data_IF_410014706829
#
_entry.id   IF_410014706829
#
_cell.length_a   1.000
_cell.length_b   1.000
_cell.length_c   1.000
_cell.angle_alpha   90.00
_cell.angle_beta   90.00
_cell.angle_gamma   90.00
#
_symmetry.space_group_name_H-M   'P 1'
#
loop_
_entity.id
_entity.type
_entity.pdbx_description
1 polymer ?
#
# COMPACT_ATOMS: atom_id res chain seq x y z
N UNK A 1 16.57 16.40 12.83
CA UNK A 1 16.14 16.11 14.08
C UNK A 1 16.08 17.61 14.88
N UNK A 2 16.54 18.59 14.05
CA UNK A 2 16.20 19.98 14.88
C UNK A 2 15.34 20.55 14.36
N UNK A 3 15.08 20.44 12.97
CA UNK A 3 13.50 21.16 12.27
C UNK A 3 12.26 20.50 12.32
N UNK A 4 12.78 19.38 13.16
CA UNK A 4 11.09 19.10 13.41
C UNK A 4 10.93 18.58 14.43
N UNK A 5 11.31 18.54 15.97
CA UNK A 5 11.98 18.06 16.62
C UNK A 5 10.62 16.93 17.86
N UNK A 6 9.14 17.09 16.93
CA UNK A 6 8.21 16.39 16.95
C UNK A 6 8.24 14.88 16.59
N UNK A 7 9.22 14.80 15.71
CA UNK A 7 9.43 13.59 14.89
C UNK A 7 9.62 12.60 15.73
N UNK A 8 9.89 11.45 15.89
CA UNK A 8 10.10 9.88 16.52
C UNK A 8 11.27 10.06 15.33
N UNK A 9 12.61 9.75 15.37
CA UNK A 9 13.16 9.21 14.46
C UNK A 9 14.02 7.92 15.15
N UNK A 10 13.44 6.57 14.48
CA UNK A 10 14.33 5.22 14.85
C UNK A 10 15.52 5.22 13.69
N UNK A 11 16.76 4.89 14.47
CA UNK A 11 18.08 4.56 13.60
C UNK A 11 18.58 3.18 14.24
N UNK A 12 18.02 2.48 13.24
CA UNK A 12 19.03 0.98 13.00
C UNK A 12 20.49 1.08 12.70
N UNK A 13 21.11 0.29 13.33
CA UNK A 13 22.46 -0.04 12.87
C UNK A 13 23.09 -0.70 11.89
N UNK A 14 21.96 -1.65 11.42
CA UNK A 14 22.25 -2.68 10.06
C UNK A 14 20.86 -1.98 8.95
N UNK A 15 21.03 -2.39 7.73
CA UNK A 15 20.39 -2.26 6.95
C UNK A 15 18.94 -3.22 7.24
N UNK A 16 18.09 -2.65 7.87
CA UNK A 16 16.81 -3.75 8.10
C UNK A 16 15.78 -4.49 7.07
N UNK A 17 16.07 -3.92 5.37
CA UNK A 17 14.85 -3.47 4.58
C UNK A 17 13.61 -3.08 4.78
N UNK A 18 12.51 -3.36 3.84
CA UNK A 18 11.17 -2.49 3.94
C UNK A 18 10.40 -2.78 5.08
N UNK A 19 10.39 -4.18 4.86
CA UNK A 19 9.26 -4.35 6.13
C UNK A 19 9.73 -4.69 7.90
N UNK A 20 10.92 -5.23 7.63
CA UNK A 20 11.53 -4.72 9.40
C UNK A 20 11.87 -3.73 9.66
N UNK A 21 12.26 -2.59 8.90
CA UNK A 21 12.05 -0.94 9.27
C UNK A 21 11.02 -0.77 9.41
N UNK A 22 9.95 -0.77 8.64
CA UNK A 22 8.45 -0.58 8.97
C UNK A 22 7.79 -1.18 10.47
N UNK A 23 8.33 -2.25 10.86
CA UNK A 23 7.76 -3.00 11.58
C UNK A 23 8.27 -2.27 13.24
N UNK A 24 9.58 -1.66 13.34
CA UNK A 24 9.74 -0.81 14.42
C UNK A 24 9.08 0.50 14.56
N UNK A 25 8.75 0.86 13.84
CA UNK A 25 7.11 2.22 13.07
C UNK A 25 6.06 1.86 13.87
N UNK A 26 5.52 0.67 13.70
CA UNK A 26 4.75 -0.07 14.23
C UNK A 26 4.74 -0.26 15.52
N UNK A 27 5.57 -0.39 16.40
CA UNK A 27 5.75 -0.64 17.25
C UNK A 27 5.63 0.40 18.10
N UNK A 28 5.85 2.19 17.88
CA UNK A 28 5.90 3.02 18.35
C UNK A 28 4.71 3.89 18.16
N UNK A 29 4.05 3.30 16.83
CA UNK A 29 2.69 3.45 17.07
C UNK A 29 1.23 3.51 17.65
N UNK A 30 0.91 5.24 17.96
CA UNK A 30 -0.50 5.16 18.70
C UNK A 30 -1.54 5.28 18.36
N UNK A 31 -1.46 6.00 16.80
CA UNK A 31 -2.99 6.31 16.00
C UNK A 31 -4.17 5.00 16.01
N UNK A 32 -4.80 5.44 15.59
CA UNK A 32 -5.79 4.19 14.79
C UNK A 32 -5.75 3.26 13.84
N UNK A 33 -4.92 4.15 13.24
CA UNK A 33 -4.16 4.15 11.74
C UNK A 33 -2.75 4.28 11.43
N UNK A 34 -2.40 3.19 11.15
CA UNK A 34 -0.64 3.30 10.56
C UNK A 34 -0.74 3.59 9.11
N UNK A 35 -0.17 4.54 8.60
CA UNK A 35 0.00 4.71 7.30
C UNK A 35 1.66 4.50 7.10
N UNK A 36 1.99 3.69 5.87
CA UNK A 36 3.34 3.35 5.75
C UNK A 36 3.66 4.26 4.03
N UNK A 37 4.33 5.31 4.45
CA UNK A 37 4.54 6.20 3.37
C UNK A 37 5.46 5.83 3.04
N UNK A 38 6.50 6.23 2.20
CA UNK A 38 7.69 6.34 1.48
C UNK A 38 8.31 7.55 1.72
N UNK A 39 9.57 7.85 1.59
CA UNK A 39 10.22 8.96 1.83
C UNK A 39 10.15 9.32 0.48
N UNK A 40 10.15 8.98 -0.75
CA UNK A 40 10.16 9.81 -1.91
C UNK A 40 9.13 10.03 -2.84
N UNK A 41 7.78 10.22 -2.01
CA UNK A 41 6.73 10.55 -2.27
C UNK A 41 5.82 11.95 -1.86
N UNK A 42 5.32 12.61 -2.68
CA UNK A 42 4.98 13.94 -2.34
C UNK A 42 3.35 13.82 -2.46
N UNK A 43 2.35 14.49 -1.92
CA UNK A 43 0.73 14.46 -1.63
C UNK A 43 0.69 15.22 -2.49
N UNK A 44 -0.30 15.06 -3.73
CA UNK A 44 -0.94 15.92 -4.15
C UNK A 44 -2.10 16.73 -3.93
N UNK A 45 -2.61 16.25 -3.10
CA UNK A 45 -3.85 16.68 -2.47
C UNK A 45 -3.69 16.47 -0.53
N UNK A 46 -4.73 16.58 -0.16
CA UNK A 46 -4.86 15.82 1.29
C UNK A 46 -5.40 14.40 1.69
N UNK A 47 -4.19 13.97 1.00
CA UNK A 47 -4.71 12.39 0.59
C UNK A 47 -4.86 11.64 2.16
N UNK A 48 -3.82 11.94 3.35
CA UNK A 48 -3.53 11.42 4.26
C UNK A 48 -5.34 11.36 5.00
N UNK A 49 -5.85 12.32 5.10
CA UNK A 49 -7.37 13.06 5.43
C UNK A 49 -8.40 12.19 5.03
N UNK A 50 -8.27 12.27 3.44
CA UNK A 50 -8.87 11.55 2.91
C UNK A 50 -9.34 9.64 3.04
N UNK A 51 -7.55 9.44 3.22
CA UNK A 51 -8.01 7.81 3.41
C UNK A 51 -8.25 7.52 5.21
N UNK A 52 -8.00 8.63 5.74
CA UNK A 52 -8.44 8.50 7.29
C UNK A 52 -10.04 8.59 7.26
N UNK A 53 -10.34 9.26 6.75
CA UNK A 53 -12.33 9.49 6.38
C UNK A 53 -12.78 8.43 5.96
N UNK A 54 -12.04 7.88 5.07
CA UNK A 54 -12.41 6.29 4.26
C UNK A 54 -12.59 5.06 5.32
N UNK A 55 -11.31 5.21 5.77
CA UNK A 55 -11.14 4.50 7.09
C UNK A 55 -12.51 4.37 8.14
N UNK A 56 -12.27 5.68 8.54
CA UNK A 56 -12.96 5.82 9.62
C UNK A 56 -14.50 5.39 9.04
N UNK A 57 -15.34 6.09 8.00
CA UNK A 57 -16.44 5.51 7.53
C UNK A 57 -16.60 4.21 6.57
N UNK A 58 -16.21 3.42 6.95
CA UNK A 58 -16.28 2.13 6.76
C UNK A 58 -15.36 1.32 7.63
N UNK A 59 -15.94 1.18 8.76
CA UNK A 59 -15.82 0.10 9.52
C UNK A 59 -15.34 -1.24 9.12
N UNK A 60 -15.44 -1.88 7.83
CA UNK A 60 -14.85 -3.52 7.69
C UNK A 60 -13.46 -3.33 7.04
N UNK A 61 -13.28 -2.15 6.26
CA UNK A 61 -11.97 -2.02 5.93
C UNK A 61 -10.85 -2.01 6.69
N UNK A 62 -9.82 -2.88 6.43
CA UNK A 62 -8.44 -3.23 7.25
C UNK A 62 -7.65 -2.58 6.67
N UNK A 63 -7.45 -1.95 5.59
CA UNK A 63 -6.38 -0.88 4.93
C UNK A 63 -7.07 -0.52 3.56
N UNK A 64 -6.05 0.40 3.18
CA UNK A 64 -6.71 1.45 2.02
C UNK A 64 -5.21 2.02 1.39
N UNK A 65 -5.22 2.57 0.52
CA UNK A 65 -4.45 3.48 -0.53
C UNK A 65 -4.86 4.33 -1.60
N UNK A 66 -3.92 5.32 -1.90
CA UNK A 66 -4.58 5.84 -2.92
C UNK A 66 -4.25 5.96 -4.17
N UNK A 67 -4.26 6.85 -5.19
CA UNK A 67 -3.89 7.19 -6.61
C UNK A 67 -2.33 7.21 -6.53
N UNK A 68 -1.46 6.87 -7.22
CA UNK A 68 -0.16 6.75 -7.44
C UNK A 68 0.07 7.37 -8.34
N UNK A 69 1.50 8.45 -8.85
CA UNK A 69 1.57 8.79 -10.06
C UNK A 69 2.94 9.05 -10.18
N UNK A 70 3.72 9.19 -11.38
CA UNK A 70 4.70 10.24 -11.60
C UNK A 70 5.17 11.12 -11.73
N UNK A 71 6.69 11.87 -11.32
CA UNK A 71 6.75 12.98 -11.99
C UNK A 71 5.58 14.01 -12.99
N UNK A 72 5.63 12.75 -14.25
CA UNK A 72 5.33 13.99 -15.27
C UNK A 72 3.39 13.99 -14.75
N UNK A 73 2.85 13.47 -13.61
CA UNK A 73 1.52 13.14 -13.71
C UNK A 73 0.83 12.45 -14.01
N UNK A 74 1.70 10.88 -14.96
CA UNK A 74 1.19 10.01 -15.53
C UNK A 74 1.41 9.10 -14.13
N UNK A 75 -0.21 8.08 -14.66
CA UNK A 75 -0.71 7.25 -13.70
C UNK A 75 0.21 5.76 -13.26
N UNK A 76 1.00 5.54 -12.55
CA UNK A 76 1.55 4.31 -12.15
C UNK A 76 0.91 3.15 -11.46
N UNK A 77 1.17 2.05 -10.95
CA UNK A 77 0.93 1.06 -10.26
C UNK A 77 0.77 1.33 -8.93
N UNK A 78 -0.63 1.57 -8.50
CA UNK A 78 -1.09 1.68 -7.24
C UNK A 78 -1.53 0.82 -6.05
N UNK A 79 -2.02 -0.69 -6.86
CA UNK A 79 -2.44 -1.47 -6.22
C UNK A 79 -2.35 -2.80 -7.07
N UNK A 80 -3.04 -3.72 -6.61
CA UNK A 80 -3.19 -5.39 -8.09
C UNK A 80 -4.48 -5.93 -6.81
N UNK A 81 -5.27 -5.79 -8.07
CA UNK A 81 -6.83 -6.78 -8.19
C UNK A 81 -7.08 -7.93 -8.00
N UNK A 82 -5.53 -8.83 -7.86
CA UNK A 82 -5.69 -10.17 -7.56
C UNK A 82 -3.76 -10.70 -7.30
N UNK A 83 -4.03 -11.17 -6.23
CA UNK A 83 -2.43 -12.21 -5.84
C UNK A 83 -1.74 -12.81 -6.50
N UNK A 84 -0.62 -12.89 -6.62
CA UNK A 84 -0.05 -13.58 -7.60
C UNK A 84 -0.14 -15.03 -7.47
N UNK A 85 -0.23 -15.72 -8.50
CA UNK A 85 -0.49 -17.51 -8.77
C UNK A 85 0.22 -17.72 -9.62
N UNK A 86 0.82 -19.02 -9.31
CA UNK A 86 1.59 -20.06 -10.32
C UNK A 86 1.25 -19.85 -11.49
N UNK A 87 0.17 -20.15 -12.16
CA UNK A 87 -0.68 -19.80 -12.91
C UNK A 87 -0.58 -18.67 -14.01
N UNK A 88 -1.27 -17.62 -12.92
CA UNK A 88 -0.68 -16.37 -14.07
C UNK A 88 0.34 -15.99 -14.15
N UNK A 89 1.62 -16.48 -13.33
CA UNK A 89 3.09 -16.02 -13.44
C UNK A 89 2.92 -16.66 -14.71
N UNK A 90 3.29 -17.86 -14.95
CA UNK A 90 3.23 -19.20 -15.95
C UNK A 90 2.85 -18.70 -17.36
N UNK A 91 1.61 -18.59 -17.47
CA UNK A 91 0.74 -18.08 -18.46
C UNK A 91 1.86 -15.97 -19.10
N UNK A 92 2.12 -15.77 -18.27
CA UNK A 92 2.88 -14.43 -18.33
C UNK A 92 4.06 -14.91 -19.07
N UNK A 93 4.88 -15.73 -18.51
CA UNK A 93 6.64 -16.54 -19.35
C UNK A 93 6.33 -17.41 -20.56
N UNK A 94 5.03 -17.70 -20.76
CA UNK A 94 4.21 -18.33 -22.03
C UNK A 94 4.39 -17.29 -23.35
N UNK A 95 4.34 -16.17 -22.64
CA UNK A 95 4.06 -14.70 -23.84
C UNK A 95 2.65 -15.21 -24.45
N UNK A 96 1.56 -15.43 -23.40
CA UNK A 96 0.50 -15.60 -24.64
C UNK A 96 -0.26 -13.79 -24.72
N UNK A 97 0.03 -12.89 -25.47
CA UNK A 97 -0.13 -11.55 -25.26
C UNK A 97 -1.33 -11.44 -25.70
N UNK A 98 -2.14 -12.31 -26.65
CA UNK A 98 -3.55 -11.70 -27.34
C UNK A 98 -4.95 -11.35 -26.82
N UNK A 99 -4.55 -11.55 -25.49
CA UNK A 99 -6.65 -10.98 -24.54
C UNK A 99 -6.22 -9.92 -23.69
N UNK A 100 -6.10 -8.48 -24.03
CA UNK A 100 -6.61 -7.56 -23.25
C UNK A 100 -5.32 -6.58 -22.68
N UNK A 101 -4.70 -5.81 -23.87
CA UNK A 101 -3.71 -4.69 -23.32
C UNK A 101 -4.41 -3.62 -22.74
N UNK A 102 -6.24 -3.45 -22.90
CA UNK A 102 -6.68 -2.06 -22.66
C UNK A 102 -6.97 -2.49 -21.19
N UNK A 103 -7.24 -3.71 -20.66
CA UNK A 103 -7.90 -4.00 -19.51
C UNK A 103 -6.50 -4.20 -18.50
N UNK A 104 -5.62 -4.50 -18.99
CA UNK A 104 -4.33 -4.71 -18.21
C UNK A 104 -4.20 -3.16 -16.91
N UNK A 105 -4.27 -2.23 -17.86
CA UNK A 105 -4.22 -0.55 -17.09
C UNK A 105 -4.96 -0.67 -15.73
N UNK A 106 -6.52 -0.97 -15.78
CA UNK A 106 -7.10 -0.85 -14.49
C UNK A 106 -7.18 -2.03 -13.14
N UNK A 107 -6.16 -3.00 -13.85
CA UNK A 107 -5.69 -3.91 -13.05
C UNK A 107 -4.60 -3.16 -11.78
N UNK A 108 -4.36 -2.17 -12.33
CA UNK A 108 -2.45 -1.43 -11.48
C UNK A 108 -3.36 -0.19 -10.93
N UNK A 109 -4.33 0.66 -11.77
CA UNK A 109 -4.87 1.90 -11.45
C UNK A 109 -6.24 2.03 -11.12
N UNK A 110 -6.80 2.71 -10.55
CA UNK A 110 -8.31 3.04 -10.71
C UNK A 110 -8.20 4.39 -11.54
N UNK A 111 -9.13 3.96 -12.36
CA UNK A 111 -10.07 4.82 -13.28
C UNK A 111 -11.20 5.56 -13.04
N UNK A 112 -11.73 4.54 -11.82
CA UNK A 112 -13.34 4.35 -11.84
C UNK A 112 -13.66 5.66 -11.17
N UNK A 113 -12.74 6.38 -10.34
CA UNK A 113 -13.42 7.99 -9.77
C UNK A 113 -14.41 7.47 -8.21
N UNK A 114 -14.05 6.17 -8.13
CA UNK A 114 -14.79 5.53 -7.00
C UNK A 114 -13.65 4.41 -5.94
N UNK A 115 -14.60 4.75 -4.85
CA UNK A 115 -13.47 3.38 -4.05
C UNK A 115 -13.98 1.98 -4.60
N UNK A 116 -12.48 0.99 -4.90
CA UNK A 116 -12.91 -0.03 -4.92
C UNK A 116 -12.31 -1.16 -4.38
N UNK A 117 -12.45 -2.29 -4.49
CA UNK A 117 -11.73 -3.32 -3.28
C UNK A 117 -10.71 -3.88 -4.26
N UNK A 118 -9.65 -4.40 -3.42
CA UNK A 118 -8.55 -4.81 -4.33
C UNK A 118 -7.70 -6.14 -2.98
N UNK A 119 -6.72 -6.19 -4.42
CA UNK A 119 -6.32 -7.64 -3.25
C UNK A 119 -4.90 -6.61 -2.54
N UNK A 120 -4.16 -6.26 -3.12
CA UNK A 120 -3.13 -5.36 -2.11
C UNK A 120 -3.24 -3.71 -2.83
N UNK A 121 -2.42 -3.09 -2.02
CA UNK A 121 -1.98 -1.54 -2.60
C UNK A 121 -0.53 -1.63 -2.23
N UNK A 122 0.23 -1.12 -2.86
CA UNK A 122 1.50 -0.94 -3.21
C UNK A 122 2.29 -0.27 -1.28
N UNK A 123 3.31 -0.79 -1.05
CA UNK A 123 3.54 -0.31 -0.04
C UNK A 123 4.21 1.25 0.54
N UNK A 124 4.00 2.21 -0.93
CA UNK A 124 4.15 3.55 -1.23
C UNK A 124 3.22 4.36 -0.64
N UNK A 125 1.93 3.86 -0.28
CA UNK A 125 0.75 4.51 0.81
C UNK A 125 -0.06 3.99 1.26
N UNK A 126 0.16 2.44 1.65
CA UNK A 126 -0.33 1.86 2.48
C UNK A 126 -1.13 2.35 3.75
N UNK A 127 -2.24 2.78 3.82
CA UNK A 127 -2.98 2.70 5.68
C UNK A 127 -3.39 1.52 5.79
N UNK A 128 -3.30 0.92 6.83
CA UNK A 128 -3.56 -0.45 7.86
C UNK A 128 -4.56 0.10 9.06
N UNK A 129 -5.73 -0.29 9.53
CA UNK A 129 -6.07 -0.12 10.93
C UNK A 129 -5.15 -0.84 11.55
N UNK A 130 -4.89 0.20 12.93
CA UNK A 130 -3.88 -0.56 13.62
C UNK A 130 -4.31 -1.65 14.68
N UNK A 131 -5.52 -1.65 14.99
CA UNK A 131 -6.15 -3.29 15.48
C UNK A 131 -6.03 -4.05 14.67
N UNK A 132 -5.78 -4.08 13.46
CA UNK A 132 -5.71 -4.78 12.25
C UNK A 132 -4.35 -5.79 12.24
N UNK A 133 -3.73 -4.67 12.66
CA UNK A 133 -1.99 -4.90 12.69
C UNK A 133 -1.39 -5.86 13.97
N UNK A 134 -1.97 -5.16 14.74
CA UNK A 134 -2.42 -5.65 16.18
C UNK A 134 -2.57 -7.42 16.22
N UNK A 135 -3.92 -7.65 15.60
CA UNK A 135 -4.13 -9.41 15.20
C UNK A 135 -3.50 -9.82 14.24
N UNK A 136 -2.71 -9.32 12.82
CA UNK A 136 -2.34 -9.77 12.35
C UNK A 136 -1.19 -10.10 11.77
N UNK A 137 -0.44 -9.10 12.56
CA UNK A 137 0.81 -8.53 12.75
C UNK A 137 1.25 -7.99 11.80
N UNK A 138 2.63 -7.55 11.82
CA UNK A 138 3.27 -6.06 11.07
C UNK A 138 3.95 -7.35 9.56
N UNK A 139 4.80 -6.72 9.07
CA UNK A 139 5.49 -7.18 7.58
C UNK A 139 5.92 -8.58 8.20
N UNK A 140 6.30 -9.37 7.54
CA UNK A 140 7.00 -10.74 7.48
C UNK A 140 8.44 -9.87 7.22
N UNK A 141 9.22 -10.59 8.36
CA UNK A 141 10.52 -10.45 8.27
C UNK A 141 11.26 -11.27 7.35
N UNK A 142 10.83 -12.23 6.82
CA UNK A 142 11.82 -13.06 5.31
C UNK A 142 11.42 -12.22 4.61
N UNK A 143 10.61 -11.50 4.24
CA UNK A 143 11.05 -10.30 3.14
C UNK A 143 11.49 -9.47 3.42
N UNK A 144 12.94 -9.45 2.76
CA UNK A 144 13.87 -8.57 2.62
C UNK A 144 13.29 -7.23 2.15
N UNK A 145 12.91 -6.70 0.29
CA UNK A 145 12.60 -6.43 -0.66
C UNK A 145 11.32 -7.12 -1.87
N UNK A 146 10.41 -6.36 -1.62
CA UNK A 146 9.63 -6.64 -2.46
C UNK A 146 8.35 -7.09 -2.29
N UNK A 147 6.88 -8.04 -2.60
CA UNK A 147 5.78 -8.09 -1.81
C UNK A 147 5.52 -8.59 -0.73
N UNK A 148 6.45 -8.01 0.29
CA UNK A 148 6.05 -7.75 2.09
C UNK A 148 4.85 -6.57 2.19
N UNK A 149 4.30 -6.03 1.54
CA UNK A 149 3.08 -5.13 1.57
C UNK A 149 1.97 -6.49 0.68
N UNK A 150 2.62 -6.79 0.20
CA UNK A 150 1.46 -8.16 -0.74
C UNK A 150 0.96 -9.25 0.17
N UNK A 151 2.02 -9.90 0.84
CA UNK A 151 1.87 -10.55 2.02
C UNK A 151 0.97 -9.89 3.45
N UNK A 152 1.27 -8.94 3.77
CA UNK A 152 0.91 -8.52 4.58
C UNK A 152 -0.84 -8.14 4.31
N UNK A 153 -0.86 -7.87 3.20
CA UNK A 153 -2.37 -7.35 2.70
C UNK A 153 -3.43 -8.65 2.01
N UNK A 154 -2.91 -10.18 2.20
CA UNK A 154 -3.02 -11.56 1.77
C UNK A 154 -3.32 -11.79 3.38
N UNK A 155 -2.64 -11.30 4.50
CA UNK A 155 -3.01 -12.03 5.85
C UNK A 155 -3.99 -11.08 6.39
N UNK A 156 -4.32 -9.79 5.87
CA UNK A 156 -5.17 -9.05 6.28
C UNK A 156 -6.75 -9.48 5.54
N UNK A 157 -6.51 -9.96 4.08
CA UNK A 157 -7.56 -10.54 3.68
C UNK A 157 -8.33 -11.90 4.41
N UNK A 158 -7.48 -12.29 4.45
CA UNK A 158 -7.12 -13.78 5.02
C UNK A 158 -8.23 -13.64 6.63
N UNK A 159 -8.16 -12.54 7.32
CA UNK A 159 -8.54 -12.30 8.66
C UNK A 159 -9.80 -11.51 8.18
N UNK A 160 -10.60 -11.82 7.11
CA UNK A 160 -12.15 -11.25 7.27
C UNK A 160 -12.18 -9.34 6.75
N UNK A 161 -11.06 -8.99 6.71
CA UNK A 161 -10.92 -7.33 6.54
C UNK A 161 -10.86 -7.27 4.52
N UNK A 162 -11.71 -6.01 3.88
CA UNK A 162 -11.08 -5.50 2.83
C UNK A 162 -10.57 -4.86 2.63
N UNK A 163 -9.69 -5.18 1.73
CA UNK A 163 -8.81 -3.54 1.41
C UNK A 163 -9.19 -3.18 0.33
N UNK A 164 -9.20 -1.76 -0.02
CA UNK A 164 -9.72 -0.51 -0.59
C UNK A 164 -8.42 0.23 -1.74
N UNK A 165 -8.55 0.58 -2.88
CA UNK A 165 -8.23 1.92 -3.54
C UNK A 165 -8.74 3.00 -3.41
N UNK A 166 -8.47 3.82 -2.81
CA UNK A 166 -9.44 5.27 -3.07
C UNK A 166 -8.74 6.44 -3.55
N UNK A 167 -9.40 6.38 -5.23
CA UNK A 167 -8.57 7.22 -5.59
C UNK A 167 -8.54 8.62 -5.93
N UNK A 168 -9.69 9.46 -5.12
CA UNK A 168 -9.51 10.68 -4.52
C UNK A 168 -8.17 11.29 -3.19
N UNK A 169 -7.75 10.30 -3.08
CA UNK A 169 -6.40 10.17 -2.59
C UNK A 169 -5.36 10.36 -3.63
N UNK A 170 -4.51 11.16 -3.74
CA UNK A 170 -3.82 11.30 -5.19
C UNK A 170 -2.45 11.63 -4.87
N UNK A 171 -1.37 10.67 -4.88
CA UNK A 171 0.25 10.76 -4.27
C UNK A 171 1.10 10.97 -5.54
N UNK A 172 1.97 11.71 -6.16
CA UNK A 172 3.44 11.59 -6.72
C UNK A 172 4.60 10.74 -5.91
N UNK A 173 4.83 9.59 -6.56
CA UNK A 173 5.73 8.29 -6.16
C UNK A 173 6.92 8.79 -7.13
N UNK A 174 8.47 9.24 -6.73
CA UNK A 174 9.29 10.01 -7.75
C UNK A 174 10.23 9.03 -8.08
N UNK A 175 9.64 7.78 -7.84
CA UNK A 175 10.98 6.57 -8.11
C UNK A 175 9.91 5.59 -8.42
N UNK A 176 8.73 5.68 -9.17
CA UNK A 176 7.57 5.15 -9.55
C UNK A 176 7.67 4.07 -10.87
#
# INVERSE_FOLDING_TARGET
>A
KDRYPEIICIQSVDNLGFGKGNNLGIEQAQGDFVLFLNPDTVLRNNAIDILCRFMKDNPSVGGCGGNLYDEEGNATTSFSRKYPSFLWELLGILYIPSLCISSRRSLFFNYEGKPIKVASVIGADLMVRRTVLSSVGGFDADFFMNYEETELCLRIHRSGWDIYSVPSAQITHLEG
#
